data_IF_375474352920
#
_entry.id   IF_375474352920
#
_cell.length_a   1.000
_cell.length_b   1.000
_cell.length_c   1.000
_cell.angle_alpha   90.00
_cell.angle_beta   90.00
_cell.angle_gamma   90.00
#
_symmetry.space_group_name_H-M   'P 1'
#
loop_
_entity.id
_entity.type
_entity.pdbx_description
1 polymer ?
#
# COMPACT_ATOMS: atom_id res chain seq x y z
N UNK A 1 11.29 -4.63 8.86
CA UNK A 1 10.36 -4.88 9.54
C UNK A 1 10.11 -4.44 10.97
N UNK A 2 10.88 -5.81 11.41
CA UNK A 2 11.42 -5.94 13.19
C UNK A 2 11.76 -4.28 13.90
N UNK A 3 12.21 -3.69 13.28
CA UNK A 3 12.58 -2.57 13.67
C UNK A 3 11.37 -1.29 13.72
N UNK A 4 10.46 -1.38 12.69
CA UNK A 4 9.13 -0.69 12.24
C UNK A 4 8.25 -0.78 13.35
N UNK A 5 8.23 -2.57 13.40
CA UNK A 5 7.01 -2.94 14.63
C UNK A 5 7.27 -2.30 16.00
N UNK A 6 8.97 -2.53 16.77
CA UNK A 6 9.39 -1.99 17.27
C UNK A 6 8.89 -0.68 17.82
N UNK A 7 9.10 0.28 16.67
CA UNK A 7 9.22 1.87 17.24
C UNK A 7 7.57 2.39 16.76
N UNK A 8 6.71 1.30 16.14
CA UNK A 8 5.35 1.33 16.30
C UNK A 8 4.44 1.05 17.33
N UNK A 9 5.39 0.16 18.32
CA UNK A 9 4.57 -0.68 19.23
C UNK A 9 3.52 0.35 20.37
N UNK A 10 4.36 1.48 20.67
CA UNK A 10 4.08 2.11 21.95
C UNK A 10 2.56 2.77 21.44
N UNK A 11 2.09 2.80 19.86
CA UNK A 11 1.39 3.43 19.95
C UNK A 11 -0.07 2.15 19.18
N UNK A 12 0.01 1.41 19.46
CA UNK A 12 -1.22 0.00 19.01
C UNK A 12 -1.33 -0.09 20.33
N UNK A 13 -1.55 0.30 21.73
CA UNK A 13 -2.43 0.10 22.64
C UNK A 13 -3.82 0.73 22.63
N UNK A 14 -4.29 1.34 21.20
CA UNK A 14 -5.50 2.01 20.65
C UNK A 14 -6.00 1.92 19.62
N UNK A 15 -7.20 1.52 19.34
CA UNK A 15 -7.45 1.69 17.91
C UNK A 15 -7.01 2.17 16.70
N UNK A 16 -6.04 1.48 15.88
CA UNK A 16 -5.47 1.88 14.57
C UNK A 16 -6.15 1.62 13.51
N UNK A 17 -5.20 2.04 12.53
CA UNK A 17 -5.77 1.65 10.90
C UNK A 17 -4.59 1.61 10.34
N UNK A 18 -3.69 1.26 8.93
CA UNK A 18 -2.52 1.57 8.49
C UNK A 18 -3.44 2.03 6.99
N UNK A 19 -2.42 2.84 6.30
CA UNK A 19 -2.73 3.31 4.98
C UNK A 19 -1.09 3.17 4.80
N UNK A 20 -1.48 2.52 3.50
CA UNK A 20 0.06 2.80 2.52
C UNK A 20 -0.54 2.80 1.01
N UNK A 21 0.53 3.65 0.49
CA UNK A 21 0.18 3.48 -1.35
C UNK A 21 1.49 3.83 -1.99
N UNK A 22 1.06 2.67 -2.91
CA UNK A 22 2.07 2.05 -3.48
C UNK A 22 3.19 0.88 -2.79
N UNK A 23 4.56 1.52 -2.54
CA UNK A 23 5.45 0.91 -1.91
C UNK A 23 4.86 0.71 -0.10
N UNK A 24 4.70 1.75 0.33
CA UNK A 24 3.72 2.09 1.45
C UNK A 24 2.88 0.79 1.90
N UNK A 25 2.16 0.61 0.92
CA UNK A 25 0.96 -0.56 1.37
C UNK A 25 1.34 -1.93 1.24
N UNK A 26 2.80 -1.92 0.56
CA UNK A 26 3.24 -2.98 0.67
C UNK A 26 4.32 -3.41 2.37
N UNK A 27 4.73 -2.30 2.64
CA UNK A 27 5.23 -1.97 3.89
C UNK A 27 4.10 -2.34 4.70
N UNK A 28 2.93 -1.57 4.77
CA UNK A 28 2.37 -1.73 6.00
C UNK A 28 1.33 -2.87 5.53
N UNK A 29 1.24 -3.69 5.11
CA UNK A 29 0.88 -5.25 5.23
C UNK A 29 1.86 -6.17 5.83
N UNK A 30 3.50 -5.79 5.15
CA UNK A 30 3.99 -6.54 6.15
C UNK A 30 4.18 -6.61 6.80
N UNK A 31 3.96 -5.18 7.77
CA UNK A 31 4.07 -4.34 8.93
C UNK A 31 2.82 -5.27 9.79
N UNK A 32 2.06 -5.19 9.36
CA UNK A 32 0.69 -5.19 9.91
C UNK A 32 0.94 -7.57 10.76
N UNK A 33 1.74 -7.66 9.21
CA UNK A 33 1.56 -9.49 9.41
C UNK A 33 2.57 -9.46 10.30
N UNK A 34 3.59 -8.43 10.63
CA UNK A 34 4.82 -8.55 11.95
C UNK A 34 4.39 -8.37 13.50
N UNK A 35 3.28 -7.40 12.79
CA UNK A 35 2.66 -7.24 14.72
C UNK A 35 1.30 -8.43 15.18
N UNK A 36 1.33 -8.70 14.13
CA UNK A 36 0.22 -10.17 14.63
C UNK A 36 0.84 -11.16 14.47
N UNK A 37 2.06 -11.80 14.13
CA UNK A 37 3.07 -12.43 14.54
C UNK A 37 3.30 -12.53 15.84
N UNK A 38 3.77 -11.52 16.39
CA UNK A 38 4.36 -10.91 17.44
C UNK A 38 3.33 -10.57 18.39
N UNK A 39 2.28 -10.91 18.33
CA UNK A 39 0.76 -11.10 19.13
C UNK A 39 0.72 -9.18 20.04
N UNK A 40 1.07 -8.19 19.10
CA UNK A 40 1.42 -7.25 19.57
C UNK A 40 0.41 -6.00 19.10
N UNK A 41 -1.00 -6.86 18.84
CA UNK A 41 -1.62 -6.26 18.08
C UNK A 41 -2.24 -6.43 16.54
N UNK A 42 -3.22 -6.04 16.01
CA UNK A 42 -3.69 -5.95 14.86
C UNK A 42 -4.24 -4.44 14.33
N UNK A 43 -3.80 -4.26 13.44
CA UNK A 43 -5.29 -2.81 13.11
C UNK A 43 -6.49 -3.18 12.91
N UNK A 44 -7.52 -2.50 13.18
CA UNK A 44 -8.55 -2.18 13.17
C UNK A 44 -9.06 -3.07 11.03
N UNK A 45 -8.28 -2.11 10.53
CA UNK A 45 -8.17 -2.07 8.89
C UNK A 45 -7.10 -1.53 8.52
N UNK A 46 -6.96 -2.05 7.87
CA UNK A 46 -5.68 -2.10 6.41
C UNK A 46 -5.96 -1.54 5.30
N UNK A 47 -6.04 -0.11 4.82
CA UNK A 47 -5.94 0.60 2.87
C UNK A 47 -4.71 0.72 2.77
N UNK A 48 -5.12 -0.16 1.68
CA UNK A 48 -4.27 -0.17 0.83
C UNK A 48 -4.40 0.69 -0.92
N UNK A 49 -3.68 1.26 -1.22
CA UNK A 49 -3.22 2.53 -2.26
C UNK A 49 -2.51 1.89 -3.76
N UNK A 50 -3.21 2.21 -4.73
CA UNK A 50 -2.24 1.39 -5.69
C UNK A 50 -1.19 0.29 -5.49
N UNK A 51 -1.85 -0.85 -4.95
CA UNK A 51 -0.50 -1.68 -4.65
C UNK A 51 -1.24 -3.26 -5.60
N UNK A 52 -0.26 -3.80 -6.09
CA UNK A 52 -0.54 -5.45 -6.48
C UNK A 52 -0.50 -6.22 -5.18
N UNK A 53 -1.22 -7.12 -5.34
CA UNK A 53 -1.29 -8.09 -4.13
C UNK A 53 -0.14 -9.18 -3.67
N UNK A 54 0.75 -9.33 -2.45
CA UNK A 54 1.92 -9.31 -2.49
C UNK A 54 2.68 -10.86 -2.72
N UNK A 55 1.87 -11.35 -3.37
CA UNK A 55 2.43 -12.63 -4.15
C UNK A 55 2.66 -12.15 -5.58
N UNK A 56 1.30 -11.03 -6.00
CA UNK A 56 1.85 -10.79 -7.73
C UNK A 56 2.92 -10.12 -7.93
N UNK A 57 3.78 -8.89 -7.08
CA UNK A 57 4.65 -8.55 -6.78
C UNK A 57 5.63 -9.33 -6.91
N UNK A 58 5.48 -9.78 -6.07
CA UNK A 58 6.81 -11.23 -5.88
C UNK A 58 6.84 -12.16 -7.35
N UNK A 59 5.78 -12.03 -8.08
CA UNK A 59 6.26 -12.84 -9.14
C UNK A 59 6.58 -11.55 -10.55
N UNK A 60 6.44 -10.36 -10.85
CA UNK A 60 6.62 -9.42 -11.42
C UNK A 60 7.69 -8.96 -11.59
N UNK A 61 8.92 -9.21 -9.91
CA UNK A 61 9.97 -9.10 -10.35
C UNK A 61 10.38 -10.36 -10.90
N UNK A 62 10.15 -11.48 -11.37
CA UNK A 62 10.99 -12.43 -11.84
C UNK A 62 10.51 -12.19 -13.37
N UNK A 63 9.66 -11.54 -14.01
CA UNK A 63 9.23 -11.45 -15.34
C UNK A 63 10.06 -10.11 -15.51
N UNK A 64 10.54 -8.65 -14.99
CA UNK A 64 11.07 -7.74 -15.48
C UNK A 64 12.56 -7.58 -15.33
N UNK A 65 13.01 -6.87 -15.54
CA UNK A 65 14.37 -6.13 -15.24
C UNK A 65 13.99 -5.28 -14.25
N UNK A 66 15.01 -5.18 -13.46
CA UNK A 66 14.78 -4.36 -11.92
C UNK A 66 15.71 -3.16 -12.69
N UNK A 67 14.46 -2.22 -11.99
CA UNK A 67 14.52 -0.64 -11.91
C UNK A 67 15.20 -0.02 -11.73
N UNK A 68 16.15 -0.50 -9.95
CA UNK A 68 16.72 -0.33 -9.27
C UNK A 68 18.82 -0.03 -9.85
N UNK A 69 18.54 -1.01 -11.15
CA UNK A 69 19.91 -1.42 -11.31
C UNK A 69 19.93 -0.41 -12.42
N UNK A 70 19.00 0.22 -13.14
CA UNK A 70 18.96 1.03 -14.28
C UNK A 70 19.96 2.42 -13.92
N UNK A 71 20.10 2.89 -15.18
CA UNK A 71 21.26 3.82 -14.68
C UNK A 71 19.98 5.03 -15.30
N UNK A 72 20.85 6.23 -14.71
CA UNK A 72 19.69 7.33 -14.27
C UNK A 72 18.85 8.19 -15.16
N UNK A 73 19.37 8.11 -16.48
CA UNK A 73 18.84 8.10 -17.42
C UNK A 73 17.11 7.68 -17.70
N UNK A 74 17.59 6.63 -17.88
CA UNK A 74 16.70 5.20 -18.50
C UNK A 74 15.69 4.97 -17.35
N UNK A 75 16.39 5.26 -16.01
CA UNK A 75 15.26 5.59 -14.79
C UNK A 75 14.40 6.61 -14.66
N UNK A 76 14.89 7.61 -15.12
CA UNK A 76 14.19 8.82 -15.49
C UNK A 76 13.44 8.76 -16.02
N UNK A 77 13.41 8.07 -17.58
CA UNK A 77 12.88 7.86 -18.64
C UNK A 77 11.08 6.91 -18.18
N UNK A 78 11.85 6.05 -17.93
CA UNK A 78 11.10 4.76 -17.07
C UNK A 78 10.00 5.70 -16.41
N UNK A 79 10.16 6.34 -14.58
CA UNK A 79 9.28 7.15 -14.01
C UNK A 79 8.16 7.86 -14.50
N UNK A 80 8.87 8.60 -15.81
CA UNK A 80 8.19 9.63 -16.83
C UNK A 80 7.01 8.72 -17.52
N UNK A 81 7.42 7.66 -18.24
CA UNK A 81 6.16 6.71 -18.42
C UNK A 81 5.25 6.06 -17.07
N UNK A 82 5.79 5.89 -16.39
CA UNK A 82 5.02 5.50 -15.06
C UNK A 82 3.95 6.39 -14.44
N UNK A 83 3.58 7.50 -14.48
CA UNK A 83 3.39 8.68 -13.97
C UNK A 83 3.74 8.53 -12.42
N UNK A 84 4.88 7.90 -12.31
CA UNK A 84 5.12 7.53 -10.84
C UNK A 84 5.80 8.32 -10.07
N UNK A 85 5.70 9.94 -10.14
CA UNK A 85 6.40 10.75 -9.70
C UNK A 85 5.62 12.68 -9.98
N UNK A 86 5.84 13.48 -9.25
CA UNK A 86 5.09 14.43 -9.54
C UNK A 86 5.69 15.21 -10.58
N UNK A 87 4.64 15.69 -11.49
CA UNK A 87 5.29 16.60 -12.72
C UNK A 87 6.54 17.36 -12.94
N UNK A 88 6.69 18.10 -11.63
CA UNK A 88 7.19 19.20 -11.02
C UNK A 88 8.48 18.72 -10.89
N UNK A 89 9.01 17.53 -10.35
CA UNK A 89 10.17 16.68 -9.89
C UNK A 89 10.83 16.08 -11.31
N UNK A 90 9.86 15.03 -11.98
CA UNK A 90 10.30 15.09 -13.40
C UNK A 90 10.58 16.42 -14.34
N UNK A 91 9.88 17.21 -14.36
CA UNK A 91 10.71 18.34 -15.31
C UNK A 91 11.89 19.32 -14.51
N UNK A 92 12.48 18.91 -13.85
CA UNK A 92 13.61 19.69 -13.38
C UNK A 92 15.27 18.10 -13.34
N UNK A 93 15.82 18.59 -13.73
CA UNK A 93 16.84 17.23 -13.97
C UNK A 93 17.81 17.69 -12.64
N UNK A 94 17.80 18.55 -12.32
CA UNK A 94 19.04 19.08 -10.86
C UNK A 94 17.70 18.43 -9.76
N UNK A 95 16.68 18.32 -9.66
CA UNK A 95 15.88 17.68 -8.69
C UNK A 95 15.45 16.48 -8.81
N UNK A 96 15.82 15.86 -9.88
CA UNK A 96 15.82 14.34 -10.42
C UNK A 96 16.82 13.86 -9.69
N UNK A 97 18.15 14.52 -9.96
CA UNK A 97 19.77 14.19 -9.93
C UNK A 97 19.55 13.69 -7.96
N UNK A 98 19.03 14.94 -7.13
CA UNK A 98 18.84 14.90 -5.88
C UNK A 98 17.81 13.36 -5.29
N UNK A 99 16.72 12.80 -6.19
CA UNK A 99 15.88 12.17 -5.55
C UNK A 99 16.01 10.84 -6.03
N UNK A 100 16.89 10.64 -7.85
CA UNK A 100 17.29 9.33 -7.94
C UNK A 100 17.85 8.25 -7.02
N UNK A 101 18.87 8.75 -6.48
CA UNK A 101 19.18 7.75 -5.25
C UNK A 101 18.19 7.43 -3.97
N UNK A 102 17.08 8.05 -3.75
CA UNK A 102 16.17 7.60 -2.96
C UNK A 102 15.30 6.83 -3.79
N UNK A 103 14.87 7.03 -4.89
CA UNK A 103 13.91 6.97 -5.71
C UNK A 103 14.60 4.92 -6.10
N UNK A 104 15.92 4.93 -6.15
CA UNK A 104 16.70 3.48 -6.27
C UNK A 104 16.57 2.79 -4.95
N UNK A 105 16.25 2.95 -4.09
CA UNK A 105 16.33 2.58 -2.64
C UNK A 105 15.02 1.76 -2.58
N UNK A 106 14.06 2.81 -2.77
CA UNK A 106 12.79 2.68 -2.77
C UNK A 106 12.60 0.94 -3.73
N UNK A 107 12.94 1.46 -4.92
CA UNK A 107 13.01 0.02 -6.08
C UNK A 107 13.86 -0.99 -5.69
N UNK A 108 14.44 -0.94 -5.20
CA UNK A 108 15.29 -2.05 -4.53
C UNK A 108 14.32 -3.01 -3.45
N UNK A 109 14.17 -2.02 -2.89
CA UNK A 109 12.89 -2.94 -2.00
C UNK A 109 12.11 -3.65 -2.64
N UNK A 110 11.25 -2.97 -3.84
CA UNK A 110 10.60 -3.98 -4.70
C UNK A 110 10.64 -4.93 -5.12
N UNK A 111 11.96 -4.28 -6.03
CA UNK A 111 12.94 -5.43 -7.19
C UNK A 111 13.08 -6.52 -6.06
N UNK A 112 14.07 -6.36 -4.67
CA UNK A 112 14.23 -7.58 -3.76
C UNK A 112 13.40 -8.35 -2.73
N UNK A 113 11.96 -7.77 -3.40
CA UNK A 113 10.75 -8.23 -2.25
C UNK A 113 10.50 -9.60 -2.63
N UNK A 114 10.58 -10.60 -1.94
CA UNK A 114 10.42 -12.04 -2.00
C UNK A 114 8.99 -12.14 -0.89
N UNK A 115 7.43 -12.89 -1.78
CA UNK A 115 6.52 -12.79 -0.37
C UNK A 115 6.61 -14.32 0.08
N UNK A 116 6.62 -14.23 1.07
CA UNK A 116 6.44 -15.56 1.71
C UNK A 116 5.10 -15.91 2.50
N UNK A 117 4.67 -17.28 2.04
CA UNK A 117 3.80 -17.54 2.70
C UNK A 117 3.37 -17.24 4.09
N UNK A 118 1.89 -17.40 4.59
CA UNK A 118 2.20 -17.03 6.11
C UNK A 118 0.03 -17.23 6.56
N UNK A 119 0.18 -16.99 8.02
CA UNK A 119 -0.80 -16.57 8.40
C UNK A 119 -1.83 -15.33 7.58
N UNK A 120 -3.07 -15.56 7.03
CA UNK A 120 -3.69 -14.58 6.60
C UNK A 120 -4.04 -13.43 7.55
N UNK A 121 -3.54 -12.04 7.44
CA UNK A 121 -4.28 -11.24 8.49
C UNK A 121 -5.74 -11.13 8.45
N UNK A 122 -5.57 -11.41 10.47
CA UNK A 122 -7.17 -10.88 10.81
C UNK A 122 -8.20 -9.73 10.36
N UNK A 123 -7.16 -8.63 10.35
CA UNK A 123 -7.84 -7.40 10.02
C UNK A 123 -8.61 -7.61 8.52
N UNK A 124 -9.59 -6.94 8.58
CA UNK A 124 -10.33 -6.16 6.96
C UNK A 124 -9.12 -5.83 6.21
N UNK A 125 -9.47 -5.72 4.99
CA UNK A 125 -8.48 -4.92 4.01
C UNK A 125 -9.38 -4.44 2.76
N UNK A 126 -9.24 -2.96 2.77
CA UNK A 126 -9.84 -1.60 1.71
C UNK A 126 -8.59 -1.46 1.07
N UNK A 127 -9.02 -1.65 -0.23
CA UNK A 127 -8.12 -1.64 -1.67
C UNK A 127 -8.69 -0.88 -2.10
N UNK A 128 -8.17 0.31 -2.83
CA UNK A 128 -7.87 1.23 -3.70
C UNK A 128 -7.01 0.91 -5.06
N UNK A 129 -7.35 1.50 -6.68
CA UNK A 129 -6.76 1.21 -7.48
C UNK A 129 -7.32 2.43 -8.55
N UNK A 130 -6.43 2.81 -9.27
CA UNK A 130 -6.74 3.73 -10.33
C UNK A 130 -7.16 3.07 -11.32
N UNK A 131 -7.92 3.16 -12.44
CA UNK A 131 -8.53 2.45 -13.55
C UNK A 131 -7.59 3.10 -14.85
N UNK A 132 -6.78 3.70 -14.90
CA UNK A 132 -5.80 3.65 -16.03
C UNK A 132 -3.84 3.74 -14.99
N UNK A 133 -4.49 3.23 -14.32
CA UNK A 133 -2.63 3.07 -13.31
C UNK A 133 -1.96 1.61 -14.50
N UNK A 134 -0.56 1.87 -15.04
CA UNK A 134 -0.41 1.29 -15.59
C UNK A 134 0.57 0.04 -14.91
N UNK A 135 0.83 0.19 -13.54
CA UNK A 135 1.88 -0.29 -12.58
C UNK A 135 0.45 -1.30 -12.16
N UNK A 136 -0.47 -0.87 -11.85
CA UNK A 136 -1.36 -1.79 -10.72
C UNK A 136 -2.42 -2.64 -11.49
N UNK A 137 -2.73 -3.76 -11.68
CA UNK A 137 -3.49 -4.18 -12.75
C UNK A 137 -5.13 -4.84 -11.65
N UNK A 138 -6.02 -3.65 -12.32
CA UNK A 138 -7.44 -4.18 -11.52
C UNK A 138 -7.74 -5.88 -11.31
N UNK A 139 -7.54 -6.52 -12.85
CA UNK A 139 -7.80 -8.09 -12.38
C UNK A 139 -7.33 -8.69 -11.34
N UNK A 140 -6.17 -7.91 -10.76
CA UNK A 140 -5.16 -8.89 -9.85
C UNK A 140 -6.00 -8.67 -8.10
N UNK A 141 -7.12 -7.06 -8.37
CA UNK A 141 -7.58 -6.94 -7.13
C UNK A 141 -8.19 -7.86 -6.10
N UNK A 142 -9.08 -8.74 -6.80
CA UNK A 142 -9.73 -10.17 -6.23
C UNK A 142 -8.47 -10.80 -5.01
N UNK A 143 -7.52 -10.91 -5.88
CA UNK A 143 -6.40 -11.59 -5.33
C UNK A 143 -5.95 -11.36 -3.68
N UNK A 144 -5.97 -9.48 -3.68
CA UNK A 144 -6.17 -9.70 -1.75
C UNK A 144 -7.02 -10.41 -0.59
N UNK A 145 -7.90 -11.27 -1.10
CA UNK A 145 -8.96 -11.73 -0.50
C UNK A 145 -8.07 -13.16 0.39
N UNK A 146 -7.24 -13.56 -0.48
CA UNK A 146 -5.86 -14.24 -0.32
C UNK A 146 -4.97 -14.06 1.17
N UNK A 147 -4.96 -12.48 1.30
CA UNK A 147 -4.15 -12.00 2.12
C UNK A 147 -5.38 -11.76 3.35
N UNK A 148 -6.17 -11.95 3.74
CA UNK A 148 -7.01 -11.94 5.12
C UNK A 148 -8.34 -12.81 5.11
N UNK A 149 -8.04 -13.02 6.35
CA UNK A 149 -9.25 -13.95 7.03
C UNK A 149 -10.67 -13.40 7.18
N UNK A 150 -10.72 -12.02 7.18
CA UNK A 150 -11.82 -11.16 6.97
C UNK A 150 -12.48 -10.74 5.66
N UNK A 151 -13.25 -9.52 6.31
CA UNK A 151 -13.51 -8.75 4.50
C UNK A 151 -12.79 -8.08 3.80
N UNK A 152 -12.88 -8.29 2.53
CA UNK A 152 -11.96 -7.13 1.90
C UNK A 152 -13.25 -6.41 0.91
N UNK A 153 -12.75 -5.04 1.01
CA UNK A 153 -13.32 -4.27 0.38
C UNK A 153 -12.48 -3.51 -0.87
N UNK A 154 -12.97 -3.57 -2.32
CA UNK A 154 -12.48 -2.80 -3.11
C UNK A 154 -12.59 -1.81 -3.97
N UNK A 155 -12.04 -0.66 -4.60
CA UNK A 155 -12.30 0.72 -4.92
C UNK A 155 -11.92 0.64 -6.24
N UNK A 156 -12.34 1.35 -7.33
CA UNK A 156 -11.52 1.96 -8.41
C UNK A 156 -12.23 3.31 -8.50
N UNK A 157 -11.04 3.84 -8.74
CA UNK A 157 -10.81 5.39 -8.81
C UNK A 157 -10.59 5.60 -9.68
N UNK A 158 -10.89 6.80 -11.05
CA UNK A 158 -10.40 7.35 -12.43
C UNK A 158 -9.36 7.49 -11.83
N UNK A 159 -8.31 7.36 -12.91
CA UNK A 159 -7.15 8.06 -12.73
C UNK A 159 -5.33 7.05 -12.99
N UNK A 160 -4.60 7.46 -13.19
CA UNK A 160 -3.31 6.60 -12.70
C UNK A 160 -2.90 6.14 -11.83
N UNK A 161 -1.42 6.00 -11.44
CA UNK A 161 -0.86 5.20 -10.08
C UNK A 161 -1.11 6.50 -9.39
N UNK A 162 -1.27 7.40 -9.22
CA UNK A 162 -1.49 8.65 -8.59
C UNK A 162 -2.88 9.57 -8.49
N UNK A 163 -4.22 8.27 -8.45
CA UNK A 163 -5.44 8.89 -8.41
C UNK A 163 -5.93 9.60 -7.40
N UNK A 164 -5.19 9.34 -6.15
CA UNK A 164 -5.70 10.03 -4.73
C UNK A 164 -5.38 11.10 -5.02
N UNK A 165 -4.23 12.32 -6.11
CA UNK A 165 -4.04 13.22 -6.14
C UNK A 165 -4.66 13.63 -7.30
N UNK A 166 -4.90 13.09 -8.77
CA UNK A 166 -5.71 13.78 -9.29
C UNK A 166 -7.62 13.73 -9.23
N UNK A 167 -7.83 13.04 -8.48
CA UNK A 167 -9.04 13.08 -7.83
C UNK A 167 -9.49 12.78 -6.57
N UNK A 168 -8.69 13.92 -5.74
CA UNK A 168 -8.86 13.96 -4.00
C UNK A 168 -9.98 14.38 -3.49
N UNK A 169 -10.65 14.70 -4.52
CA UNK A 169 -12.58 14.65 -3.66
C UNK A 169 -13.12 13.00 -3.35
N UNK A 170 -12.80 12.38 -4.53
CA UNK A 170 -13.61 11.30 -4.90
C UNK A 170 -12.81 10.27 -3.51
N UNK A 171 -11.11 9.94 -3.73
CA UNK A 171 -10.63 9.72 -2.82
C UNK A 171 -11.03 9.71 -1.35
N UNK A 172 -10.85 10.77 -0.97
CA UNK A 172 -11.35 11.05 0.52
C UNK A 172 -12.66 11.11 0.69
N UNK A 173 -13.55 11.21 -0.07
CA UNK A 173 -15.06 11.08 0.20
C UNK A 173 -14.73 9.11 0.44
N UNK A 174 -14.12 8.39 -0.13
CA UNK A 174 -14.48 6.95 -0.48
C UNK A 174 -14.08 6.50 0.93
N UNK A 175 -12.68 6.75 1.38
CA UNK A 175 -12.01 6.83 2.32
C UNK A 175 -12.77 7.17 3.17
N UNK A 176 -13.82 8.52 3.33
CA UNK A 176 -14.26 8.75 5.14
C UNK A 176 -15.61 7.87 4.79
N UNK A 177 -16.06 7.11 3.50
CA UNK A 177 -17.00 6.64 4.11
C UNK A 177 -17.01 5.14 4.42
N UNK A 178 -15.39 4.42 4.54
CA UNK A 178 -15.14 2.93 4.65
C UNK A 178 -14.97 3.48 6.50
N UNK A 179 -13.77 4.58 6.68
CA UNK A 179 -13.56 4.67 8.26
C UNK A 179 -14.69 5.15 8.90
N UNK A 180 -16.01 5.73 8.30
CA UNK A 180 -17.23 6.10 9.11
C UNK A 180 -17.66 4.61 9.61
N UNK A 181 -17.68 3.72 8.64
CA UNK A 181 -18.61 2.56 8.71
C UNK A 181 -17.47 1.50 9.84
N UNK A 182 -16.16 1.40 9.84
CA UNK A 182 -15.36 0.97 10.92
C UNK A 182 -15.66 1.69 11.95
N UNK A 183 -16.00 2.91 12.27
CA UNK A 183 -16.27 3.66 13.76
C UNK A 183 -17.30 3.55 14.39
N UNK A 184 -18.49 3.16 13.44
CA UNK A 184 -19.79 2.73 14.01
C UNK A 184 -19.56 1.30 14.02
N UNK A 185 -18.88 0.49 13.83
CA UNK A 185 -18.70 -0.63 14.27
C UNK A 185 -17.78 -1.10 15.64
N UNK A 186 -16.81 -0.03 15.67
CA UNK A 186 -16.33 0.21 17.02
C UNK A 186 -17.44 0.40 18.05
N UNK A 187 -17.71 1.36 17.85
CA UNK A 187 -19.47 2.02 18.66
C UNK A 187 -19.88 0.97 19.11
N UNK A 188 -20.36 0.18 18.14
CA UNK A 188 -21.42 -1.01 18.30
C UNK A 188 -20.93 -2.25 19.15
N UNK A 189 -20.09 -2.28 19.39
CA UNK A 189 -18.67 -3.29 20.31
C UNK A 189 -19.08 -2.84 21.38
N UNK A 190 -18.43 -1.53 21.46
CA UNK A 190 -18.30 -0.86 22.71
C UNK A 190 -19.22 -0.95 23.65
N UNK A 191 -20.67 -0.62 23.22
CA UNK A 191 -22.03 -0.66 23.96
C UNK A 191 -22.57 -1.88 24.09
N UNK A 192 -22.28 -3.03 23.12
CA UNK A 192 -22.63 -4.56 23.79
C UNK A 192 -21.98 -5.55 24.98
N UNK A 193 -20.86 -4.87 25.33
CA UNK A 193 -19.86 -5.42 26.68
C UNK A 193 -20.42 -4.76 27.58
N UNK A 194 -20.94 -3.63 28.06
CA UNK A 194 -21.66 -3.07 28.91
C UNK A 194 -22.80 -3.00 29.79
N UNK A 195 -22.73 -4.73 29.66
CA UNK A 195 -24.39 -4.80 30.01
C UNK A 195 -24.36 -6.30 30.43
#
# INVERSE_FOLDING_TARGET
MQLLSFLIRPLTDIPYVFFGHSLGSLIAYELARTLQEQAAGAPERLFISACNPPRIVGAEREERSPLHLLNDDTLSNALRQMNGTPHEVLQNDELMKVFLPIIKADFEMIDTYEFREGVALRCPLTVFAGTEDPIVSIEWLPKWAECTSSHLNMHAITGGHFYLKENEELFFQMLNGELDELLTGIEGVASSHGK
#
